data_IF_869611051642
#
_entry.id   IF_869611051642
#
_cell.length_a   1.000
_cell.length_b   1.000
_cell.length_c   1.000
_cell.angle_alpha   90.00
_cell.angle_beta   90.00
_cell.angle_gamma   90.00
#
_symmetry.space_group_name_H-M   'P 1'
#
loop_
_entity.id
_entity.type
_entity.pdbx_description
1 polymer ?
#
# COMPACT_ATOMS: atom_id res chain seq x y z
N UNK A 1 8.74 2.38 -13.05
CA UNK A 1 8.76 2.41 -11.49
C UNK A 1 9.88 1.16 -10.86
N UNK A 2 9.14 -0.24 -11.62
CA UNK A 2 10.23 -1.67 -10.82
C UNK A 2 11.56 -1.39 -10.93
N UNK A 3 12.02 -0.64 -12.17
CA UNK A 3 13.90 -0.64 -12.25
C UNK A 3 14.44 0.35 -11.41
N UNK A 4 13.54 1.22 -10.77
CA UNK A 4 14.02 2.67 -10.26
C UNK A 4 13.52 2.08 -9.04
N UNK A 5 12.40 1.35 -8.34
CA UNK A 5 12.52 0.93 -7.23
C UNK A 5 13.56 0.03 -6.31
N UNK A 6 13.98 -1.00 -7.55
CA UNK A 6 15.45 -1.77 -7.38
C UNK A 6 16.60 -1.08 -7.42
N UNK A 7 16.95 -0.19 -7.83
CA UNK A 7 18.14 0.48 -7.85
C UNK A 7 17.98 1.51 -6.72
N UNK A 8 16.60 2.08 -6.47
CA UNK A 8 16.32 2.52 -4.76
C UNK A 8 17.15 1.43 -3.58
N UNK A 9 16.82 0.70 -3.62
CA UNK A 9 16.67 -0.49 -3.03
C UNK A 9 18.44 -0.95 -2.96
N UNK A 10 19.02 -1.28 -3.79
CA UNK A 10 20.32 -1.20 -4.07
C UNK A 10 21.76 0.13 -3.50
N UNK A 11 20.85 0.93 -3.41
CA UNK A 11 21.45 2.10 -3.12
C UNK A 11 21.21 2.46 -1.77
N UNK A 12 20.44 1.33 -0.71
CA UNK A 12 19.67 2.07 0.54
C UNK A 12 19.23 2.94 0.08
N UNK A 13 18.36 3.62 -0.77
CA UNK A 13 17.64 4.75 -0.81
C UNK A 13 15.83 4.41 -0.37
N UNK A 14 15.87 4.27 1.16
CA UNK A 14 14.56 3.85 0.96
C UNK A 14 13.40 5.33 0.57
N UNK A 15 13.98 6.44 0.91
CA UNK A 15 12.66 7.47 0.34
C UNK A 15 12.37 7.33 -1.28
N UNK A 16 13.25 7.31 -1.86
CA UNK A 16 12.86 7.04 -3.09
C UNK A 16 12.34 5.68 -3.41
N UNK A 17 12.53 4.41 -2.62
CA UNK A 17 11.46 3.63 -2.86
C UNK A 17 10.17 3.70 -2.48
N UNK A 18 10.19 4.24 -1.54
CA UNK A 18 8.55 4.84 -0.97
C UNK A 18 8.10 5.51 -1.90
N UNK A 19 9.00 6.18 -2.29
CA UNK A 19 7.94 7.73 -3.10
C UNK A 19 7.98 6.64 -4.28
N UNK A 20 8.58 6.07 -5.34
CA UNK A 20 7.82 5.04 -6.35
C UNK A 20 6.54 4.29 -6.21
N UNK A 21 6.25 3.96 -4.92
CA UNK A 21 5.28 2.83 -4.27
C UNK A 21 3.55 4.18 -4.41
N UNK A 22 4.14 5.18 -4.03
CA UNK A 22 3.24 6.43 -3.89
C UNK A 22 2.77 6.81 -5.60
N UNK A 23 3.92 7.10 -6.30
CA UNK A 23 3.53 7.30 -7.93
C UNK A 23 2.74 6.51 -8.67
N UNK A 24 3.29 5.08 -7.85
CA UNK A 24 2.59 3.66 -9.04
C UNK A 24 1.11 3.69 -8.40
N UNK A 25 1.08 4.09 -6.94
CA UNK A 25 -0.41 4.47 -6.29
C UNK A 25 -1.69 5.43 -6.84
N UNK A 26 -0.79 7.05 -7.48
CA UNK A 26 -1.37 7.66 -7.76
C UNK A 26 -1.83 7.63 -9.39
N UNK A 27 -0.74 6.86 -10.01
CA UNK A 27 -1.09 6.51 -11.77
C UNK A 27 -2.00 5.42 -11.40
N UNK A 28 -2.55 4.00 -10.52
CA UNK A 28 -3.33 3.31 -10.59
C UNK A 28 -4.56 4.07 -10.35
N UNK A 29 -5.08 5.28 -9.21
CA UNK A 29 -5.78 5.94 -8.92
C UNK A 29 -6.47 6.52 -10.15
N UNK A 30 -5.71 7.69 -11.04
CA UNK A 30 -5.82 8.10 -12.08
C UNK A 30 -6.06 8.05 -13.16
N UNK A 31 -5.33 7.00 -13.54
CA UNK A 31 -5.28 6.33 -14.83
C UNK A 31 -6.12 5.23 -14.81
N UNK A 32 -6.38 4.48 -14.31
CA UNK A 32 -6.91 2.88 -14.11
C UNK A 32 -8.13 3.48 -13.63
N UNK A 33 -8.56 3.99 -12.29
CA UNK A 33 -9.16 4.43 -11.58
C UNK A 33 -9.70 3.43 -11.20
N UNK A 34 -9.02 2.15 -10.55
CA UNK A 34 -9.49 1.09 -9.92
C UNK A 34 -9.59 0.68 -8.73
N UNK A 35 -10.06 2.15 -7.97
CA UNK A 35 -10.73 2.56 -6.56
C UNK A 35 -11.77 2.30 -6.68
N UNK A 36 -12.96 2.04 -7.51
CA UNK A 36 -14.27 2.06 -7.65
C UNK A 36 -14.60 0.39 -7.59
N UNK A 37 -15.46 -0.31 -7.06
CA UNK A 37 -15.95 -1.20 -7.61
C UNK A 37 -17.28 -0.98 -7.71
N UNK A 38 -18.25 0.19 -7.28
CA UNK A 38 -19.68 0.78 -7.41
C UNK A 38 -19.27 2.14 -7.27
N UNK A 39 -20.49 2.89 -7.80
CA UNK A 39 -20.69 4.28 -7.32
C UNK A 39 -20.82 4.65 -5.91
N UNK A 40 -20.93 3.80 -5.10
CA UNK A 40 -21.87 3.94 -4.01
C UNK A 40 -20.78 3.53 -2.70
N UNK A 41 -20.21 2.69 -3.54
CA UNK A 41 -18.62 2.33 -2.38
C UNK A 41 -17.72 3.19 -2.77
N UNK A 42 -17.14 4.20 -1.84
CA UNK A 42 -15.90 4.72 -2.19
C UNK A 42 -15.08 4.66 -0.60
N UNK A 43 -15.31 3.50 -0.18
CA UNK A 43 -14.17 3.27 1.59
C UNK A 43 -12.74 3.01 0.71
N UNK A 44 -12.11 2.57 -0.71
CA UNK A 44 -11.06 2.12 -0.60
C UNK A 44 -10.48 4.11 -1.06
N UNK A 45 -11.33 4.91 -1.45
CA UNK A 45 -10.70 5.48 -1.83
C UNK A 45 -10.49 6.90 -0.48
N UNK A 46 -11.27 6.11 0.04
CA UNK A 46 -11.02 7.38 1.33
C UNK A 46 -9.92 6.53 2.26
N UNK A 47 -9.87 5.23 2.30
CA UNK A 47 -8.84 4.71 2.99
C UNK A 47 -7.27 5.08 2.67
N UNK A 48 -7.15 5.38 1.05
CA UNK A 48 -5.81 5.77 0.76
C UNK A 48 -5.96 7.11 1.03
N UNK A 49 -6.94 8.03 1.46
CA UNK A 49 -7.03 9.86 1.79
C UNK A 49 -6.20 9.66 3.41
N UNK A 50 -6.89 8.61 4.03
CA UNK A 50 -6.47 8.40 5.32
C UNK A 50 -5.12 8.17 5.61
N UNK A 51 -4.79 7.24 4.71
CA UNK A 51 -3.20 6.89 4.54
C UNK A 51 -2.29 7.97 4.06
N UNK A 52 -2.83 8.90 3.45
CA UNK A 52 -1.80 9.59 2.97
C UNK A 52 -1.78 10.72 4.16
N UNK A 53 -2.84 11.11 4.54
CA UNK A 53 -2.75 11.97 5.68
C UNK A 53 -2.06 11.58 6.83
N UNK A 54 -2.19 10.73 6.99
CA UNK A 54 -1.24 10.12 8.58
C UNK A 54 -0.04 9.71 8.16
N UNK A 55 0.28 9.48 6.75
CA UNK A 55 1.72 9.17 6.45
C UNK A 55 2.53 10.29 5.63
N UNK A 56 1.71 11.13 4.85
CA UNK A 56 2.72 12.13 4.29
C UNK A 56 3.58 12.93 4.78
N UNK A 57 5.00 12.83 4.45
CA UNK A 57 6.14 13.61 4.84
C UNK A 57 7.00 12.72 5.96
N UNK A 58 6.21 11.40 6.27
CA UNK A 58 7.02 10.50 7.29
C UNK A 58 7.29 8.97 7.57
N UNK A 59 8.08 9.42 6.20
CA UNK A 59 8.27 7.73 5.94
C UNK A 59 7.37 6.78 5.52
N UNK A 60 6.32 7.04 4.65
CA UNK A 60 5.43 5.91 4.91
C UNK A 60 4.98 6.38 3.33
N UNK A 61 4.25 4.59 2.80
CA UNK A 61 4.09 5.18 1.48
C UNK A 61 2.86 4.05 1.40
N UNK A 62 1.82 4.22 0.13
CA UNK A 62 0.29 3.70 0.34
C UNK A 62 -0.11 3.75 -1.15
N UNK A 63 -1.08 2.63 -1.50
CA UNK A 63 -0.87 2.29 -3.23
C UNK A 63 -2.49 1.50 -2.92
N UNK A 64 -3.09 1.34 -3.68
CA UNK A 64 -4.52 0.03 -4.36
C UNK A 64 -3.73 -0.76 -4.52
N UNK A 65 -4.06 -2.43 -4.17
CA UNK A 65 -3.11 -3.81 -4.17
C UNK A 65 -3.56 -4.02 -5.00
N UNK A 66 -2.83 -4.35 -6.00
CA UNK A 66 -3.17 -5.28 -7.00
C UNK A 66 -3.99 -4.87 -7.90
N UNK A 67 -4.95 -5.54 -7.96
CA UNK A 67 -5.89 -4.69 -9.93
C UNK A 67 -6.83 -3.60 -9.33
N UNK A 68 -7.22 -3.20 -8.16
CA UNK A 68 -7.83 -2.84 -7.57
C UNK A 68 -9.39 -3.91 -6.83
N UNK A 69 -10.38 -2.76 -7.09
CA UNK A 69 -12.03 -3.02 -7.06
C UNK A 69 -12.59 -4.22 -6.28
N UNK A 70 -11.27 -5.28 -5.30
CA UNK A 70 -11.19 -5.81 -4.61
C UNK A 70 -11.29 -5.03 -3.23
N UNK A 71 -11.10 -4.09 -2.48
CA UNK A 71 -10.80 -3.22 -1.83
C UNK A 71 -9.93 -3.52 -0.90
N UNK A 72 -9.13 -3.52 -1.62
CA UNK A 72 -7.67 -3.34 -0.36
C UNK A 72 -6.65 -2.97 -0.85
N UNK A 73 -6.16 -2.09 0.39
CA UNK A 73 -5.11 -1.30 0.01
C UNK A 73 -3.43 -1.83 0.37
N UNK A 74 -2.57 -1.71 -0.36
CA UNK A 74 -0.75 -1.77 0.52
C UNK A 74 -0.61 -0.65 0.89
N UNK A 75 0.05 -0.63 2.40
CA UNK A 75 0.78 0.54 3.07
C UNK A 75 1.73 -0.11 3.61
N UNK A 76 3.16 0.91 3.47
CA UNK A 76 4.50 0.79 4.32
C UNK A 76 4.32 2.10 5.38
N UNK A 77 3.68 1.39 6.44
CA UNK A 77 3.82 2.03 7.48
C UNK A 77 5.24 2.14 8.39
N UNK A 78 5.71 3.04 9.02
CA UNK A 78 6.89 3.27 9.70
C UNK A 78 6.20 2.36 11.31
N UNK A 79 7.12 2.03 11.84
CA UNK A 79 6.84 1.28 13.16
C UNK A 79 6.51 2.61 13.70
N UNK A 80 6.86 3.73 14.32
CA UNK A 80 6.49 4.06 15.22
C UNK A 80 4.98 4.71 14.86
N UNK A 81 4.44 4.43 14.05
CA UNK A 81 2.82 4.60 13.55
C UNK A 81 2.11 3.52 13.47
N UNK A 82 3.02 2.82 13.54
CA UNK A 82 1.92 1.64 12.99
C UNK A 82 0.70 0.95 14.09
N UNK A 83 0.83 1.19 15.02
CA UNK A 83 -0.37 0.83 16.18
C UNK A 83 -1.12 2.27 16.06
N UNK A 84 -0.80 3.21 15.87
CA UNK A 84 -2.12 4.67 15.79
C UNK A 84 -2.44 4.36 14.11
N UNK A 85 -2.23 3.81 13.15
CA UNK A 85 -2.43 3.45 11.82
C UNK A 85 -3.40 2.64 11.94
N UNK A 86 -3.35 1.66 12.66
CA UNK A 86 -3.94 0.37 12.71
C UNK A 86 -4.93 0.70 13.40
N UNK A 87 -5.26 1.17 14.51
CA UNK A 87 -6.33 1.73 15.65
C UNK A 87 -7.28 3.00 14.69
N UNK A 88 -6.56 3.76 13.86
CA UNK A 88 -7.15 4.70 12.92
C UNK A 88 -7.99 4.00 11.69
N UNK A 89 -7.49 3.25 10.94
CA UNK A 89 -8.19 2.18 9.80
C UNK A 89 -9.00 1.38 10.76
N UNK A 90 -8.89 0.44 11.76
CA UNK A 90 -9.92 -0.71 12.44
C UNK A 90 -10.97 0.32 12.57
N UNK A 91 -11.16 1.72 13.28
CA UNK A 91 -12.02 2.47 13.93
C UNK A 91 -12.96 3.48 12.94
N UNK A 92 -12.33 3.31 11.59
CA UNK A 92 -13.07 3.47 10.58
C UNK A 92 -14.02 2.58 9.58
N UNK A 93 -12.93 1.45 9.48
CA UNK A 93 -13.54 0.49 8.23
C UNK A 93 -13.91 -1.22 9.35
N UNK A 94 -13.54 -0.87 10.85
CA UNK A 94 -13.89 -2.17 11.17
C UNK A 94 -12.87 -3.06 11.80
N UNK A 95 -12.95 -3.64 13.21
CA UNK A 95 -12.14 -4.95 13.18
C UNK A 95 -11.20 -5.91 12.61
N UNK A 96 -10.51 -5.64 12.31
CA UNK A 96 -9.36 -7.07 11.72
C UNK A 96 -9.48 -6.33 10.74
N UNK A 97 -9.64 -5.12 10.15
CA UNK A 97 -9.56 -4.93 8.23
C UNK A 97 -7.97 -4.76 7.92
N UNK A 98 -6.96 -4.43 9.07
CA UNK A 98 -5.54 -4.48 9.16
C UNK A 98 -4.52 -5.82 8.92
N UNK A 99 -3.68 -5.99 8.42
CA UNK A 99 -3.28 -7.50 8.41
C UNK A 99 -1.77 -6.85 8.36
N UNK A 100 -1.13 -6.99 9.11
CA UNK A 100 0.76 -6.57 9.56
C UNK A 100 1.28 -8.21 8.75
N UNK A 101 1.81 -7.74 7.52
CA UNK A 101 2.55 -8.73 6.40
C UNK A 101 4.03 -8.17 6.38
N UNK A 102 5.04 -9.34 6.03
CA UNK A 102 6.55 -9.78 6.46
C UNK A 102 6.47 -9.83 4.80
N UNK A 103 7.79 -9.51 4.28
CA UNK A 103 8.28 -9.39 2.76
C UNK A 103 9.26 -10.95 3.05
N UNK A 104 8.36 -11.37 2.02
CA UNK A 104 8.83 -13.12 1.90
C UNK A 104 10.78 -12.89 1.73
N UNK A 105 11.19 -13.91 1.89
CA UNK A 105 12.75 -13.71 1.45
C UNK A 105 13.22 -14.22 -0.02
N UNK A 106 11.95 -15.17 -0.62
CA UNK A 106 12.43 -15.62 -1.51
C UNK A 106 11.26 -15.21 -2.76
N UNK A 107 11.42 -14.97 -4.14
CA UNK A 107 10.81 -14.77 -4.86
C UNK A 107 10.13 -15.89 -5.50
N UNK A 108 9.43 -16.02 -6.90
CA UNK A 108 8.42 -16.93 -7.53
C UNK A 108 9.33 -18.55 -7.76
N UNK A 109 8.83 -19.29 -6.84
CA UNK A 109 9.61 -20.70 -6.68
C UNK A 109 8.39 -21.52 -7.41
N UNK A 110 9.23 -22.64 -7.48
CA UNK A 110 8.19 -24.09 -8.20
C UNK A 110 8.43 -24.77 -7.17
N UNK A 111 6.61 -25.08 -7.33
CA UNK A 111 6.38 -26.48 -6.32
C UNK A 111 6.50 -27.31 -6.69
N UNK A 112 7.55 -28.63 -6.60
CA UNK A 112 6.99 -29.77 -6.87
C UNK A 112 6.30 -30.48 -6.02
N UNK A 113 4.79 -31.21 -6.00
CA UNK A 113 4.22 -31.69 -5.45
C UNK A 113 4.57 -33.49 -5.70
N UNK A 114 5.00 -33.65 -5.12
CA UNK A 114 5.55 -35.04 -4.46
C UNK A 114 4.07 -36.19 -4.62
#
# INVERSE_FOLDING_TARGET
>A
RVVRQVAALDRNDLFAFLWEIICSGRSSYMYLQNVYANPKDQSLSLALAMAEHMMLDKDGAWRVHGGGFAGTTLNFVPDKLLNQFIETMEGTFGEHCCNVLDIRPEGAAVLRLE
#
